data_IF_454125014713
#
_entry.id   IF_454125014713
#
_cell.length_a   1.000
_cell.length_b   1.000
_cell.length_c   1.000
_cell.angle_alpha   90.00
_cell.angle_beta   90.00
_cell.angle_gamma   90.00
#
_symmetry.space_group_name_H-M   'P 1'
#
loop_
_entity.id
_entity.type
_entity.pdbx_description
1 polymer ?
#
# COMPACT_ATOMS: atom_id res chain seq x y z
N UNK A 1 -25.45 -54.97 34.39
CA UNK A 1 -24.52 -54.67 33.69
C UNK A 1 -23.83 -55.88 32.98
N UNK A 2 -24.00 -55.97 31.81
CA UNK A 2 -23.25 -57.29 31.09
C UNK A 2 -22.12 -56.86 30.36
N UNK A 3 -20.79 -56.46 30.24
CA UNK A 3 -20.14 -55.91 28.70
C UNK A 3 -20.03 -56.60 27.99
N UNK A 4 -20.13 -56.54 26.80
CA UNK A 4 -19.88 -57.06 25.96
C UNK A 4 -18.43 -56.78 24.63
N UNK A 5 -17.90 -58.16 24.80
CA UNK A 5 -16.37 -58.40 24.91
C UNK A 5 -16.58 -58.12 22.77
N UNK A 6 -15.96 -56.86 23.02
CA UNK A 6 -15.96 -56.52 20.89
C UNK A 6 -14.44 -57.71 20.61
N UNK A 7 -15.02 -59.45 20.13
CA UNK A 7 -14.19 -60.31 19.69
C UNK A 7 -13.26 -59.21 18.20
N UNK A 8 -12.28 -59.78 18.46
CA UNK A 8 -11.17 -58.98 16.92
C UNK A 8 -11.53 -59.84 15.70
N UNK A 9 -11.80 -59.24 14.45
CA UNK A 9 -12.12 -60.28 13.66
C UNK A 9 -10.90 -61.16 13.37
N UNK A 10 -11.33 -62.59 12.51
CA UNK A 10 -10.37 -63.33 12.52
C UNK A 10 -9.31 -62.72 11.71
N UNK A 11 -8.08 -63.56 11.83
CA UNK A 11 -7.00 -63.17 11.38
C UNK A 11 -7.24 -63.46 9.72
N UNK A 12 -6.63 -62.58 8.49
CA UNK A 12 -7.08 -63.03 6.73
C UNK A 12 -5.73 -64.51 7.00
N UNK A 13 -6.72 -64.78 6.18
CA UNK A 13 -5.75 -66.26 5.78
C UNK A 13 -4.32 -66.28 4.75
N UNK A 14 -3.38 -66.63 5.14
CA UNK A 14 -2.45 -66.39 4.92
C UNK A 14 -1.95 -65.44 3.72
N UNK A 15 -2.47 -65.84 2.64
CA UNK A 15 -2.71 -65.48 0.98
C UNK A 15 -3.23 -64.26 1.08
N UNK A 16 -4.05 -63.86 1.47
CA UNK A 16 -4.99 -62.41 1.84
C UNK A 16 -4.12 -61.42 2.31
N UNK A 17 -2.67 -61.96 3.19
CA UNK A 17 -2.17 -61.03 4.12
C UNK A 17 -0.85 -60.84 3.26
N UNK A 18 -0.36 -61.48 2.21
CA UNK A 18 0.50 -61.63 1.60
C UNK A 18 0.70 -60.91 0.63
N UNK A 19 -0.81 -60.84 -0.32
CA UNK A 19 -1.11 -60.08 -1.43
C UNK A 19 -1.58 -58.51 -0.61
N UNK A 20 -1.98 -58.08 0.61
CA UNK A 20 -2.13 -57.10 1.10
C UNK A 20 -0.69 -56.18 0.74
N UNK A 21 0.24 -57.19 1.26
CA UNK A 21 1.95 -56.90 1.54
C UNK A 21 2.03 -56.31 0.27
N UNK A 22 1.75 -57.19 -0.39
CA UNK A 22 2.39 -56.88 -1.94
C UNK A 22 1.59 -55.93 -3.04
N UNK A 23 0.34 -55.46 -2.34
CA UNK A 23 -0.18 -54.35 -3.16
C UNK A 23 0.21 -52.91 -2.18
N UNK A 24 0.56 -53.04 -0.83
CA UNK A 24 0.74 -51.98 0.15
C UNK A 24 2.53 -52.04 -0.53
N UNK A 25 3.11 -52.46 -0.79
CA UNK A 25 4.72 -52.34 -1.31
C UNK A 25 4.80 -51.77 -3.13
N UNK A 26 4.05 -52.17 -3.81
CA UNK A 26 3.61 -51.37 -5.37
C UNK A 26 3.30 -50.39 -4.97
N UNK A 27 2.12 -49.74 -3.97
CA UNK A 27 1.57 -48.26 -3.78
C UNK A 27 2.58 -47.78 -3.57
N UNK A 28 3.75 -47.68 -2.46
CA UNK A 28 4.67 -47.20 -2.37
C UNK A 28 5.64 -46.83 -3.33
N UNK A 29 6.23 -48.20 -3.89
CA UNK A 29 7.09 -47.95 -5.00
C UNK A 29 6.50 -46.99 -6.31
N UNK A 30 4.75 -46.93 -6.41
CA UNK A 30 3.74 -46.32 -7.19
C UNK A 30 4.62 -44.56 -6.60
N UNK A 31 3.95 -44.43 -5.62
CA UNK A 31 4.22 -43.32 -4.76
C UNK A 31 6.02 -42.74 -4.83
N UNK A 32 6.46 -43.46 -4.18
CA UNK A 32 7.99 -42.72 -4.59
C UNK A 32 8.76 -42.71 -6.11
N UNK A 33 8.35 -43.69 -6.89
CA UNK A 33 8.96 -42.99 -8.48
C UNK A 33 8.14 -41.83 -8.72
N UNK A 34 7.05 -41.49 -8.40
CA UNK A 34 6.34 -39.98 -8.82
C UNK A 34 6.86 -39.06 -8.30
N UNK A 35 7.87 -38.97 -8.79
CA UNK A 35 7.86 -37.11 -8.69
C UNK A 35 6.77 -36.12 -8.74
N UNK A 36 6.83 -35.53 -7.60
CA UNK A 36 5.45 -34.47 -7.37
C UNK A 36 5.54 -33.63 -8.58
N UNK A 37 4.65 -33.91 -9.73
CA UNK A 37 4.44 -32.97 -10.94
C UNK A 37 2.98 -32.23 -10.50
N UNK A 38 3.67 -31.23 -10.17
CA UNK A 38 2.84 -29.57 -9.48
C UNK A 38 2.79 -28.81 -11.15
N UNK A 39 1.74 -28.60 -11.38
CA UNK A 39 2.00 -27.33 -12.73
C UNK A 39 2.24 -26.35 -12.29
N UNK A 40 2.86 -26.44 -11.33
CA UNK A 40 3.09 -24.15 -10.80
C UNK A 40 4.35 -24.48 -10.29
N UNK A 41 5.89 -23.86 -10.31
CA UNK A 41 6.92 -23.47 -10.31
C UNK A 41 6.90 -23.22 -8.78
N UNK A 42 6.19 -22.81 -8.27
CA UNK A 42 6.11 -22.01 -6.63
C UNK A 42 5.28 -23.67 -5.94
N UNK A 43 4.92 -24.76 -6.84
CA UNK A 43 4.87 -25.83 -5.74
C UNK A 43 5.75 -26.90 -5.70
N UNK A 44 6.86 -26.70 -6.50
CA UNK A 44 7.60 -27.60 -6.44
C UNK A 44 9.17 -26.81 -5.01
N UNK A 45 9.11 -25.42 -5.11
CA UNK A 45 10.30 -24.85 -4.81
C UNK A 45 9.93 -24.89 -2.94
N UNK A 46 11.06 -25.30 -2.17
CA UNK A 46 11.13 -24.95 -0.91
C UNK A 46 11.05 -23.43 -0.41
N UNK A 47 9.74 -23.50 1.09
CA UNK A 47 10.23 -21.68 1.46
C UNK A 47 11.71 -21.30 1.31
N UNK A 48 12.25 -21.97 1.39
CA UNK A 48 13.72 -21.44 1.50
C UNK A 48 13.98 -21.20 0.25
N UNK A 49 13.83 -21.84 -0.71
CA UNK A 49 14.34 -21.17 -2.40
C UNK A 49 13.79 -20.36 -2.18
N UNK A 50 12.09 -20.28 -2.03
CA UNK A 50 11.70 -18.86 -2.83
C UNK A 50 12.09 -17.62 -1.64
N UNK A 51 12.08 -17.91 -0.54
CA UNK A 51 13.11 -16.70 0.14
C UNK A 51 14.25 -16.39 -0.36
N UNK A 52 14.90 -17.42 -0.87
CA UNK A 52 16.47 -16.72 -1.51
C UNK A 52 16.15 -16.40 -2.99
N UNK A 53 15.10 -16.90 -3.83
CA UNK A 53 15.04 -16.28 -4.97
C UNK A 53 14.30 -14.84 -4.62
N UNK A 54 13.43 -14.58 -3.85
CA UNK A 54 12.92 -13.13 -3.73
C UNK A 54 14.11 -12.07 -3.25
N UNK A 55 15.16 -13.25 -2.14
CA UNK A 55 16.12 -11.69 -1.86
C UNK A 55 17.66 -11.78 -2.87
N UNK A 56 17.54 -13.02 -3.82
CA UNK A 56 18.43 -12.73 -5.05
C UNK A 56 17.42 -11.96 -6.09
N UNK A 57 16.78 -11.76 -6.61
CA UNK A 57 16.47 -11.10 -7.77
C UNK A 57 16.19 -9.56 -7.22
N UNK A 58 17.01 -9.01 -7.47
CA UNK A 58 16.91 -7.22 -7.73
C UNK A 58 15.71 -7.08 -8.87
N UNK A 59 14.51 -6.56 -7.54
CA UNK A 59 13.72 -6.15 -8.91
C UNK A 59 14.07 -4.74 -9.39
N UNK A 60 13.75 -5.20 -10.83
CA UNK A 60 13.60 -4.25 -11.64
C UNK A 60 13.55 -2.68 -10.89
N UNK A 61 14.38 -2.12 -11.43
CA UNK A 61 14.13 -0.40 -11.38
C UNK A 61 13.04 0.29 -11.58
N UNK A 62 11.57 -0.25 -11.15
CA UNK A 62 10.77 0.25 -11.80
C UNK A 62 10.96 1.65 -11.78
N UNK A 63 10.36 2.00 -12.65
CA UNK A 63 10.38 3.44 -13.38
C UNK A 63 9.14 4.06 -12.23
N UNK A 64 9.61 5.37 -11.95
CA UNK A 64 8.96 5.94 -11.05
C UNK A 64 7.56 6.50 -10.97
N UNK A 65 6.43 5.84 -10.77
CA UNK A 65 5.19 5.82 -11.29
C UNK A 65 4.90 7.96 -11.84
N UNK A 66 4.48 7.93 -12.73
CA UNK A 66 4.04 8.59 -13.00
C UNK A 66 2.50 9.39 -12.34
N UNK A 67 3.02 10.48 -11.20
CA UNK A 67 2.23 11.00 -10.26
C UNK A 67 0.95 11.81 -11.44
N UNK A 68 -0.48 11.53 -11.27
CA UNK A 68 -1.06 12.69 -11.89
C UNK A 68 -2.27 12.85 -11.12
N UNK A 69 -1.98 14.01 -10.94
CA UNK A 69 -3.22 14.91 -10.09
C UNK A 69 -4.68 14.72 -10.60
N UNK A 70 -5.52 14.55 -9.49
CA UNK A 70 -7.10 13.80 -9.33
C UNK A 70 -7.58 15.02 -10.31
N UNK A 71 -8.83 14.39 -10.96
CA UNK A 71 -9.37 15.91 -11.59
C UNK A 71 -10.08 16.79 -11.41
N UNK A 72 -9.78 17.42 -12.21
CA UNK A 72 -10.23 18.85 -12.12
C UNK A 72 -11.78 19.16 -11.67
N UNK A 73 -12.57 18.32 -11.77
CA UNK A 73 -14.27 18.22 -11.85
C UNK A 73 -14.00 18.23 -10.19
N UNK A 74 -13.46 17.32 -9.45
CA UNK A 74 -13.71 16.87 -7.90
C UNK A 74 -13.28 17.94 -7.07
N UNK A 75 -13.12 18.76 -7.11
CA UNK A 75 -12.34 20.50 -7.36
C UNK A 75 -14.01 20.78 -6.46
N UNK A 76 -15.17 20.64 -7.59
CA UNK A 76 -16.49 21.06 -7.10
C UNK A 76 -17.22 20.34 -6.29
N UNK A 77 -16.69 19.06 -5.80
CA UNK A 77 -17.29 18.48 -5.28
C UNK A 77 -17.48 18.64 -3.84
N UNK A 78 -18.23 18.59 -2.73
CA UNK A 78 -17.83 18.45 -1.24
C UNK A 78 -17.52 17.33 -0.52
N UNK A 79 -16.42 17.72 0.29
CA UNK A 79 -15.74 16.09 0.76
C UNK A 79 -16.24 15.40 1.40
N UNK A 80 -17.56 14.99 1.67
CA UNK A 80 -17.96 13.99 1.87
C UNK A 80 -18.48 13.29 0.67
N UNK A 81 -18.43 13.79 -0.08
CA UNK A 81 -18.89 12.76 -1.85
C UNK A 81 -17.08 12.24 -2.10
N UNK A 82 -15.98 13.31 -1.86
CA UNK A 82 -15.00 12.31 -1.93
C UNK A 82 -14.92 11.19 -1.22
N UNK A 83 -15.01 11.15 -0.08
CA UNK A 83 -14.71 9.62 0.80
C UNK A 83 -16.00 8.64 0.27
N UNK A 84 -16.51 8.71 -0.86
CA UNK A 84 -17.61 7.75 -1.06
C UNK A 84 -16.68 6.71 -1.56
N UNK A 85 -16.89 5.53 -1.37
CA UNK A 85 -16.43 4.20 -1.97
C UNK A 85 -16.27 3.78 -3.66
N UNK A 86 -17.15 4.47 -4.00
CA UNK A 86 -16.67 4.16 -5.76
C UNK A 86 -16.00 4.89 -6.06
N UNK A 87 -16.03 6.63 -5.03
CA UNK A 87 -14.80 7.44 -5.95
C UNK A 87 -13.69 7.20 -5.51
N UNK A 88 -13.23 6.75 -4.02
CA UNK A 88 -12.00 6.29 -3.72
C UNK A 88 -11.56 5.22 -4.31
N UNK A 89 -12.24 4.22 -4.46
CA UNK A 89 -12.29 3.41 -5.49
C UNK A 89 -11.63 3.74 -6.60
N UNK A 90 -11.91 4.55 -7.79
CA UNK A 90 -12.10 4.77 -8.86
C UNK A 90 -10.63 5.75 -8.94
N UNK A 91 -10.19 6.18 -8.54
CA UNK A 91 -8.89 7.18 -7.72
C UNK A 91 -7.54 6.81 -6.77
N UNK A 92 -7.57 6.97 -5.83
CA UNK A 92 -6.61 6.03 -4.99
C UNK A 92 -6.88 4.84 -4.92
N UNK A 93 -7.77 4.11 -4.13
CA UNK A 93 -7.92 2.48 -4.47
C UNK A 93 -7.68 2.14 -3.21
N UNK A 94 -6.89 2.76 -2.45
CA UNK A 94 -6.20 3.22 -1.06
C UNK A 94 -5.26 2.16 -0.92
N UNK A 95 -4.75 3.29 -2.38
CA UNK A 95 -3.47 3.08 -2.75
C UNK A 95 -1.52 3.31 -1.94
N UNK A 96 -1.30 2.11 -1.37
CA UNK A 96 -0.19 3.19 -0.77
C UNK A 96 0.63 3.47 -1.44
N UNK A 97 1.28 5.12 -0.87
CA UNK A 97 1.81 6.14 -1.34
C UNK A 97 3.25 6.17 -0.30
N UNK A 98 3.99 6.43 -0.78
CA UNK A 98 5.13 7.13 -0.16
C UNK A 98 4.87 8.79 0.15
N UNK A 99 5.65 9.15 1.54
CA UNK A 99 5.35 10.21 2.20
C UNK A 99 5.97 11.51 0.78
N UNK A 100 7.13 11.01 -0.04
CA UNK A 100 7.35 11.85 -1.10
C UNK A 100 6.52 12.04 -2.38
N UNK A 101 5.68 10.72 -2.33
CA UNK A 101 4.80 11.19 -3.81
C UNK A 101 3.96 11.76 -2.96
N UNK A 102 3.14 11.39 -1.60
CA UNK A 102 2.02 12.25 -1.19
C UNK A 102 2.10 13.52 -1.23
N UNK A 103 3.00 14.06 -1.06
CA UNK A 103 3.95 15.29 -0.80
C UNK A 103 3.68 16.09 -2.72
N UNK A 104 3.99 14.99 -3.41
CA UNK A 104 3.87 15.47 -4.94
C UNK A 104 2.63 15.92 -5.50
N UNK A 105 1.82 14.55 -5.36
CA UNK A 105 0.43 14.78 -5.45
C UNK A 105 -0.31 16.26 -4.81
N UNK A 106 0.52 16.64 -3.26
CA UNK A 106 -0.12 17.72 -2.82
C UNK A 106 -0.26 18.61 -3.88
N UNK A 107 1.20 19.09 -4.26
CA UNK A 107 1.61 20.16 -4.94
C UNK A 107 1.16 20.24 -5.93
N UNK A 108 0.41 19.38 -6.65
CA UNK A 108 0.32 19.08 -7.98
C UNK A 108 -1.72 19.20 -8.03
N UNK A 109 -2.64 18.90 -6.73
CA UNK A 109 -3.73 19.14 -6.33
C UNK A 109 -3.44 20.82 -6.58
N UNK A 110 -2.60 21.12 -5.51
CA UNK A 110 -3.07 23.18 -5.56
C UNK A 110 -2.61 23.33 -7.04
N UNK A 111 -2.11 23.14 -8.03
CA UNK A 111 -1.71 23.17 -9.17
C UNK A 111 -2.91 23.50 -9.85
N UNK A 112 -3.84 22.21 -9.63
CA UNK A 112 -4.76 22.03 -10.59
C UNK A 112 -5.99 22.93 -9.98
N UNK A 113 -6.03 22.62 -9.03
CA UNK A 113 -7.18 23.23 -8.44
C UNK A 113 -7.16 24.65 -7.76
N UNK A 114 -6.18 25.29 -7.77
CA UNK A 114 -5.74 26.46 -7.23
C UNK A 114 -5.75 26.37 -5.71
N UNK A 115 -4.77 27.52 -5.52
CA UNK A 115 -4.10 27.42 -4.04
C UNK A 115 -5.45 28.76 -3.45
N UNK A 116 -5.49 28.16 -1.52
CA UNK A 116 -6.18 28.92 -0.97
C UNK A 116 -5.53 29.11 0.38
N UNK A 117 -6.23 30.30 1.04
CA UNK A 117 -5.67 30.88 2.45
C UNK A 117 -6.83 30.56 3.46
N UNK A 118 -6.67 30.34 4.63
CA UNK A 118 -8.11 30.65 5.99
C UNK A 118 -8.77 29.80 5.99
N UNK A 119 -8.95 28.97 4.93
CA UNK A 119 -10.21 27.69 5.15
C UNK A 119 -9.42 26.40 3.98
N UNK A 120 -9.53 25.20 4.73
CA UNK A 120 -9.77 24.17 3.80
C UNK A 120 -9.51 23.73 2.35
N UNK A 121 -11.16 24.87 2.21
CA UNK A 121 -11.67 25.02 0.43
C UNK A 121 -12.28 26.41 0.82
N UNK A 122 -11.76 26.69 -0.64
CA UNK A 122 -13.03 28.10 -0.76
C UNK A 122 -14.22 27.84 -1.51
N UNK A 123 -14.83 28.53 -1.63
CA UNK A 123 -16.51 28.03 -2.39
C UNK A 123 -16.57 27.60 -3.71
N UNK A 124 -15.03 28.56 -4.80
CA UNK A 124 -14.68 27.68 -5.64
C UNK A 124 -14.09 26.33 -5.54
N UNK A 125 -13.43 25.59 -4.74
CA UNK A 125 -12.91 24.70 -4.51
C UNK A 125 -11.55 24.68 -4.19
N UNK A 126 -10.60 25.57 -4.58
CA UNK A 126 -9.21 25.97 -4.10
C UNK A 126 -8.61 25.29 -2.81
N UNK A 127 -7.90 24.95 -2.89
CA UNK A 127 -7.38 23.99 -1.29
C UNK A 127 -5.83 25.10 -0.92
N UNK A 128 -5.96 24.88 0.14
CA UNK A 128 -4.71 25.33 1.31
C UNK A 128 -4.12 23.71 1.17
N UNK A 129 -2.82 23.87 2.16
CA UNK A 129 -1.80 22.63 2.01
C UNK A 129 -2.42 21.30 2.45
N UNK A 130 -3.07 21.74 3.86
CA UNK A 130 -4.13 20.87 4.50
C UNK A 130 -4.99 20.32 4.03
N UNK A 131 -5.50 20.78 3.24
CA UNK A 131 -7.02 21.00 2.30
C UNK A 131 -6.33 20.24 1.46
N UNK A 132 -5.37 20.41 0.72
CA UNK A 132 -5.03 19.52 -0.28
C UNK A 132 -4.85 17.73 -0.31
N UNK A 133 -3.91 17.85 1.13
CA UNK A 133 -3.57 16.55 1.33
C UNK A 133 -4.82 15.53 1.77
N UNK A 134 -5.63 16.79 2.76
CA UNK A 134 -7.16 16.07 2.88
C UNK A 134 -8.10 15.23 1.72
N UNK A 135 -8.07 15.88 0.39
CA UNK A 135 -8.40 15.75 -0.70
C UNK A 135 -7.89 14.24 -1.18
N UNK A 136 -6.58 14.51 -0.74
CA UNK A 136 -5.98 13.15 -1.35
C UNK A 136 -6.31 11.79 -0.60
N UNK A 137 -6.49 12.03 0.78
CA UNK A 137 -6.60 10.80 2.00
C UNK A 137 -7.62 10.64 1.59
N UNK A 138 -8.60 11.00 1.09
CA UNK A 138 -10.15 10.99 0.90
C UNK A 138 -10.41 10.44 -0.11
N UNK A 139 -9.78 10.43 -1.25
CA UNK A 139 -9.83 9.74 -2.69
C UNK A 139 -8.56 8.60 -2.58
N UNK A 140 -8.08 8.21 -1.53
CA UNK A 140 -7.27 6.79 -1.31
C UNK A 140 -6.04 6.98 -1.77
N UNK A 141 -5.41 8.08 -1.42
CA UNK A 141 -3.82 8.11 -1.58
C UNK A 141 -3.08 8.30 -0.66
N UNK A 142 -2.86 7.19 -0.23
CA UNK A 142 -2.34 6.53 1.41
C UNK A 142 -3.16 6.57 2.31
N UNK A 143 -2.48 6.61 3.39
CA UNK A 143 -4.01 7.00 4.71
C UNK A 143 -3.31 8.26 5.75
N UNK A 144 -3.78 7.96 6.49
CA UNK A 144 -3.60 8.93 7.89
C UNK A 144 -2.62 9.05 8.28
N UNK A 145 -1.54 7.92 8.84
CA UNK A 145 0.02 7.82 8.71
C UNK A 145 1.08 9.03 8.04
N UNK A 146 0.51 8.33 6.48
CA UNK A 146 1.36 9.42 5.31
C UNK A 146 0.53 10.84 5.25
N UNK A 147 -0.36 11.06 5.32
CA UNK A 147 -0.52 12.16 5.74
C UNK A 147 -0.08 13.62 6.75
N UNK A 148 -0.46 12.64 8.00
CA UNK A 148 0.63 12.85 9.17
C UNK A 148 2.12 13.19 9.02
N UNK A 149 2.76 12.45 8.89
CA UNK A 149 3.98 12.00 8.25
C UNK A 149 4.52 13.51 7.18
N UNK A 150 3.98 13.80 6.08
CA UNK A 150 4.23 14.96 4.97
C UNK A 150 3.85 16.16 6.08
N UNK A 151 2.63 16.31 6.71
CA UNK A 151 2.71 16.67 7.59
C UNK A 151 4.05 17.29 8.36
N UNK A 152 4.64 16.57 9.23
CA UNK A 152 5.45 16.97 9.60
C UNK A 152 7.23 17.44 8.79
N UNK A 153 7.24 16.24 7.74
CA UNK A 153 8.31 16.88 6.48
C UNK A 153 7.80 18.32 6.16
N UNK A 154 6.84 18.67 5.93
CA UNK A 154 6.53 20.38 5.72
C UNK A 154 7.16 21.55 7.10
N UNK A 155 6.48 20.86 8.18
CA UNK A 155 7.02 21.85 9.59
C UNK A 155 8.68 21.23 9.40
N UNK A 156 9.27 20.27 9.36
CA UNK A 156 10.58 20.34 9.18
C UNK A 156 11.93 21.08 8.69
N UNK A 157 11.06 21.39 7.12
CA UNK A 157 11.33 22.47 6.41
C UNK A 157 11.39 23.77 6.63
N UNK A 158 10.11 23.92 7.04
CA UNK A 158 10.22 25.25 7.89
C UNK A 158 10.46 26.00 9.45
N UNK A 159 10.63 24.78 10.11
CA UNK A 159 11.96 24.78 11.05
C UNK A 159 13.13 25.13 10.63
N UNK A 160 13.93 24.25 9.43
CA UNK A 160 14.94 24.59 8.87
C UNK A 160 15.35 25.83 8.47
N UNK A 161 14.11 26.41 8.36
CA UNK A 161 14.37 28.15 7.63
C UNK A 161 14.04 28.77 9.02
N UNK A 162 14.33 28.33 10.19
CA UNK A 162 14.23 29.49 11.50
C UNK A 162 12.26 29.61 11.41
N UNK A 163 11.47 29.44 10.64
CA UNK A 163 10.38 29.27 11.54
C UNK A 163 9.05 28.44 12.12
N UNK A 164 8.80 28.80 13.64
CA UNK A 164 8.49 28.04 14.49
C UNK A 164 6.67 27.57 14.28
N UNK A 165 6.29 28.38 13.16
CA UNK A 165 4.95 28.19 13.29
C UNK A 165 4.23 27.13 12.75
N UNK A 166 3.39 26.59 13.25
CA UNK A 166 2.68 25.41 12.17
C UNK A 166 2.55 25.25 10.77
N UNK A 167 2.77 24.81 10.13
CA UNK A 167 2.49 24.83 8.58
C UNK A 167 1.29 25.24 8.13
N UNK A 168 0.40 25.17 8.33
CA UNK A 168 -0.94 25.25 8.39
C UNK A 168 -1.55 26.39 8.62
N UNK A 169 -0.62 27.07 10.00
CA UNK A 169 -1.12 28.69 10.13
C UNK A 169 -0.04 29.80 9.31
N UNK A 170 1.39 29.32 8.60
CA UNK A 170 2.41 29.60 7.91
C UNK A 170 1.59 29.84 6.72
N UNK A 171 0.31 28.77 5.86
CA UNK A 171 0.49 28.85 4.67
C UNK A 171 -0.69 30.10 4.80
N UNK A 172 -1.97 30.45 5.76
CA UNK A 172 -2.82 31.13 6.51
C UNK A 172 -2.20 32.51 6.28
N UNK A 173 -0.75 32.94 6.77
CA UNK A 173 -0.71 33.99 6.48
C UNK A 173 -0.77 35.10 5.82
N UNK A 174 -0.35 36.05 6.03
CA UNK A 174 -1.09 37.42 4.75
C UNK A 174 0.52 37.24 3.84
N UNK A 175 0.37 38.17 3.42
CA UNK A 175 1.60 38.11 2.06
C UNK A 175 2.19 37.15 1.29
N UNK A 176 1.46 35.51 2.10
CA UNK A 176 2.17 34.15 1.90
C UNK A 176 1.35 34.40 0.15
N UNK A 177 1.58 33.70 -0.92
CA UNK A 177 1.96 33.05 -1.84
C UNK A 177 1.66 31.64 -2.35
N UNK A 178 0.87 31.59 -3.46
CA UNK A 178 0.86 30.43 -4.05
C UNK A 178 2.13 29.55 -4.55
N UNK A 179 3.26 30.17 -4.90
CA UNK A 179 4.69 29.60 -4.99
C UNK A 179 5.17 29.72 -3.70
N UNK A 180 4.85 30.05 -3.07
CA UNK A 180 5.97 29.94 -1.64
C UNK A 180 5.14 28.56 -0.91
N UNK A 181 4.19 27.91 -1.21
CA UNK A 181 3.08 27.43 -0.93
C UNK A 181 3.81 26.00 -1.66
N UNK A 182 3.95 26.27 -3.18
CA UNK A 182 4.24 25.28 -4.46
C UNK A 182 6.03 24.81 -3.55
N UNK A 183 6.61 25.69 -3.75
CA UNK A 183 8.23 25.34 -2.72
C UNK A 183 7.88 24.82 -1.54
N UNK A 184 7.80 25.25 -0.52
CA UNK A 184 7.69 24.69 0.74
C UNK A 184 7.28 23.00 0.36
N UNK A 185 6.08 22.91 -0.13
CA UNK A 185 5.47 20.96 -0.67
C UNK A 185 6.89 20.68 -1.31
N UNK A 186 7.10 21.19 -2.48
CA UNK A 186 8.28 20.15 -3.31
C UNK A 186 9.89 19.92 -3.42
N UNK A 187 10.43 21.18 -1.63
CA UNK A 187 11.27 21.51 -0.81
C UNK A 187 10.84 19.64 0.23
N UNK A 188 9.74 19.80 0.61
CA UNK A 188 9.38 18.58 1.40
C UNK A 188 9.66 17.13 0.57
N UNK A 189 8.76 17.45 -0.18
CA UNK A 189 8.66 16.31 -0.92
C UNK A 189 10.52 15.53 -1.35
N UNK A 190 10.87 16.93 -2.34
CA UNK A 190 12.88 16.42 -2.42
C UNK A 190 13.44 16.05 -1.65
N UNK A 191 13.34 16.19 -0.10
CA UNK A 191 13.97 15.89 1.19
C UNK A 191 13.63 14.45 1.64
N UNK A 192 12.25 14.33 1.19
CA UNK A 192 11.69 13.02 1.82
C UNK A 192 12.27 11.90 0.63
N UNK A 193 12.72 12.18 -0.61
CA UNK A 193 12.64 11.18 -1.59
C UNK A 193 14.57 10.53 -1.58
N UNK A 194 15.24 11.73 -1.01
CA UNK A 194 16.42 11.54 -0.84
C UNK A 194 16.72 10.87 0.41
N UNK A 195 16.03 10.92 2.02
CA UNK A 195 15.79 10.07 2.74
C UNK A 195 15.46 8.57 2.24
N UNK A 196 14.60 8.31 1.45
CA UNK A 196 14.21 7.07 0.93
C UNK A 196 15.34 6.05 0.45
N UNK A 197 16.09 6.90 0.06
CA UNK A 197 17.58 6.77 -0.99
C UNK A 197 18.78 5.93 0.13
N UNK A 198 18.57 6.92 1.15
CA UNK A 198 19.66 6.67 1.93
C UNK A 198 19.27 5.23 2.85
#
# INVERSE_FOLDING_TARGET
>A
MTAQTLTAPAAPAPELADEAALLVREIEQYLTARVRTTAHPLVTKTTTELVAEALGTPAPAAAAPVLVAPARALRLLPDWVLNFPLLRQLHGGGRQISVAEHLELTALVIERYGWHRGALRSTSGRRCILGAQAVLFRLGYGDETTAHTAGHRLQAVLTARGISEPYHRWNDATGRTREEALALVRTAAARARQEATR
#
